data_IF_466624191963
#
_entry.id   IF_466624191963
#
_cell.length_a   1.000
_cell.length_b   1.000
_cell.length_c   1.000
_cell.angle_alpha   90.00
_cell.angle_beta   90.00
_cell.angle_gamma   90.00
#
_symmetry.space_group_name_H-M   'P 1'
#
loop_
_entity.id
_entity.type
_entity.pdbx_description
1 polymer ?
#
# COMPACT_ATOMS: atom_id res chain seq x y z
N UNK A 1 -20.37 -15.40 21.78
CA UNK A 1 -20.75 -14.59 20.16
C UNK A 1 -20.91 -13.03 20.34
N UNK A 2 -20.65 -12.37 20.54
CA UNK A 2 -20.84 -10.80 20.30
C UNK A 2 -19.84 -10.35 19.65
N UNK A 3 -20.42 -10.30 17.97
CA UNK A 3 -20.24 -9.48 16.89
C UNK A 3 -20.44 -8.35 17.25
N UNK A 4 -19.98 -7.38 17.52
CA UNK A 4 -19.98 -6.14 17.44
C UNK A 4 -19.31 -5.37 16.02
N UNK A 5 -19.68 -5.97 14.97
CA UNK A 5 -19.51 -5.12 13.75
C UNK A 5 -19.90 -3.35 13.53
N UNK A 6 -18.97 -3.00 13.70
CA UNK A 6 -18.77 -1.50 13.73
C UNK A 6 -19.11 -0.48 12.44
N UNK A 7 -20.52 -0.16 12.77
CA UNK A 7 -21.18 0.68 11.81
C UNK A 7 -20.43 1.60 11.35
N UNK A 8 -19.44 2.02 11.88
CA UNK A 8 -18.72 3.36 10.91
C UNK A 8 -17.92 2.99 9.63
N UNK A 9 -17.76 2.07 8.96
CA UNK A 9 -17.16 1.40 7.94
C UNK A 9 -17.09 2.50 7.02
N UNK A 10 -17.80 3.48 6.47
CA UNK A 10 -18.06 4.54 5.22
C UNK A 10 -18.70 5.32 5.72
N UNK A 11 -18.09 6.77 5.49
CA UNK A 11 -18.51 8.31 5.84
C UNK A 11 -18.48 8.99 4.26
N UNK A 12 -19.29 9.57 4.28
CA UNK A 12 -19.46 10.70 2.74
C UNK A 12 -19.38 11.79 3.71
N UNK A 13 -18.05 12.44 2.94
CA UNK A 13 -17.48 13.64 2.49
C UNK A 13 -18.33 14.56 1.45
N UNK A 14 -18.23 16.10 2.06
CA UNK A 14 -18.66 17.20 0.72
C UNK A 14 -17.58 17.92 1.18
N UNK A 15 -16.97 17.97 -0.22
CA UNK A 15 -15.92 19.42 -0.74
C UNK A 15 -14.70 18.94 -1.16
N UNK A 16 -14.27 19.54 -2.33
CA UNK A 16 -12.95 18.90 -3.48
C UNK A 16 -12.01 18.75 -3.13
N UNK A 17 -11.42 17.62 -3.63
CA UNK A 17 -9.82 17.25 -3.70
C UNK A 17 -9.14 17.14 -2.00
N UNK A 18 -9.59 16.07 -1.15
CA UNK A 18 -8.65 15.47 -0.16
C UNK A 18 -7.15 15.33 -0.63
N UNK A 19 -6.07 15.82 -0.51
CA UNK A 19 -4.61 15.28 -0.47
C UNK A 19 -3.83 14.75 0.74
N UNK A 20 -3.16 14.65 1.10
CA UNK A 20 -2.41 14.78 2.94
C UNK A 20 -2.66 15.83 3.39
N UNK A 21 -2.21 16.78 2.89
CA UNK A 21 -1.90 18.22 3.37
C UNK A 21 -3.57 18.47 4.28
N UNK A 22 -4.76 18.00 3.36
CA UNK A 22 -6.13 18.58 3.89
C UNK A 22 -6.22 17.34 4.75
N UNK A 23 -5.94 15.84 4.44
CA UNK A 23 -6.18 15.60 5.93
C UNK A 23 -5.63 16.00 6.83
N UNK A 24 -4.23 16.25 7.15
CA UNK A 24 -3.38 16.55 8.29
C UNK A 24 -3.76 18.10 8.83
N UNK A 25 -4.65 19.26 7.94
CA UNK A 25 -5.25 20.01 7.89
C UNK A 25 -6.77 19.51 9.23
N UNK A 26 -7.45 18.89 8.66
CA UNK A 26 -8.72 17.92 9.47
C UNK A 26 -8.75 17.83 10.35
N UNK A 27 -7.07 16.98 10.99
CA UNK A 27 -6.62 16.56 12.27
C UNK A 27 -6.56 17.66 12.85
N UNK A 28 -5.29 18.85 12.65
CA UNK A 28 -5.58 19.73 13.32
C UNK A 28 -6.51 20.87 13.75
N UNK A 29 -7.65 20.93 13.05
CA UNK A 29 -8.76 21.50 13.16
C UNK A 29 -9.69 20.38 13.84
N UNK A 30 -9.22 19.17 14.35
CA UNK A 30 -10.58 18.33 14.97
C UNK A 30 -11.65 18.69 15.75
N UNK A 31 -11.80 19.75 16.56
CA UNK A 31 -12.43 20.45 17.07
C UNK A 31 -13.68 20.37 16.14
N UNK A 32 -13.53 21.17 15.57
CA UNK A 32 -14.62 21.37 14.25
C UNK A 32 -14.95 20.40 13.04
N UNK A 33 -14.06 19.41 12.79
CA UNK A 33 -13.73 18.35 11.32
C UNK A 33 -14.22 17.45 12.07
N UNK A 34 -15.73 17.03 11.86
CA UNK A 34 -16.32 16.03 12.04
C UNK A 34 -15.49 14.59 11.43
N UNK A 35 -15.18 14.71 10.49
CA UNK A 35 -14.08 13.16 9.64
C UNK A 35 -13.02 13.13 10.65
N UNK A 36 -12.13 14.03 11.35
CA UNK A 36 -10.88 13.90 12.31
C UNK A 36 -11.40 13.56 13.53
N UNK A 37 -12.51 13.82 13.83
CA UNK A 37 -13.78 13.35 14.72
C UNK A 37 -13.89 11.65 15.11
N UNK A 38 -14.14 11.68 13.64
CA UNK A 38 -14.48 9.93 13.78
C UNK A 38 -13.48 8.93 13.45
N UNK A 39 -12.19 9.83 13.16
CA UNK A 39 -10.44 9.26 12.58
C UNK A 39 -10.08 8.96 14.45
N UNK A 40 -10.43 9.77 14.85
CA UNK A 40 -9.57 10.12 16.30
C UNK A 40 -10.32 8.66 17.21
N UNK A 41 -11.82 8.56 16.83
CA UNK A 41 -12.32 7.89 18.08
C UNK A 41 -12.01 6.37 17.17
N UNK A 42 -12.11 6.24 16.10
CA UNK A 42 -11.64 4.33 15.19
C UNK A 42 -10.14 4.35 15.95
N UNK A 43 -9.51 5.84 15.59
CA UNK A 43 -8.36 5.06 16.24
C UNK A 43 -8.23 4.86 18.32
N UNK A 44 -9.38 4.87 18.54
CA UNK A 44 -9.35 4.85 20.25
C UNK A 44 -9.52 5.84 20.95
N UNK A 45 -9.49 6.80 20.74
CA UNK A 45 -9.37 8.32 21.55
C UNK A 45 -10.82 8.40 21.92
N UNK A 46 -10.92 8.91 23.19
CA UNK A 46 -12.10 9.61 23.62
C UNK A 46 -11.92 11.39 23.78
N UNK A 47 -12.52 11.82 22.66
CA UNK A 47 -12.35 13.12 22.06
C UNK A 47 -12.56 14.47 23.11
N UNK A 48 -13.36 13.96 24.44
CA UNK A 48 -13.38 14.66 25.84
C UNK A 48 -12.16 15.06 26.33
N UNK A 49 -10.91 13.98 26.18
CA UNK A 49 -9.96 13.60 27.18
C UNK A 49 -8.52 13.88 26.38
N UNK A 50 -9.08 14.65 24.82
CA UNK A 50 -7.88 14.84 24.22
C UNK A 50 -7.94 16.44 24.52
N UNK A 51 -6.40 16.61 24.33
CA UNK A 51 -5.98 18.52 25.22
C UNK A 51 -5.63 19.32 23.99
N UNK A 52 -4.59 18.64 23.19
CA UNK A 52 -4.15 18.95 21.72
C UNK A 52 -4.51 17.52 20.60
N UNK A 53 -4.56 18.37 19.34
CA UNK A 53 -3.68 17.24 18.12
C UNK A 53 -3.12 17.87 16.98
N UNK A 54 -2.20 17.06 16.53
CA UNK A 54 -0.89 18.32 15.93
C UNK A 54 -0.82 17.06 14.79
N UNK A 55 -1.06 17.12 13.33
CA UNK A 55 -0.66 16.46 12.22
C UNK A 55 0.17 17.18 11.58
N UNK A 56 0.90 16.50 10.84
CA UNK A 56 2.37 16.96 10.33
C UNK A 56 2.73 15.62 8.81
N UNK A 57 2.64 16.17 7.83
CA UNK A 57 2.92 15.58 6.42
C UNK A 57 4.25 15.27 6.18
N UNK A 58 4.20 13.70 6.10
CA UNK A 58 5.37 13.09 6.19
C UNK A 58 6.05 13.16 4.34
N UNK A 59 7.36 12.73 4.33
CA UNK A 59 7.75 12.82 2.66
C UNK A 59 8.88 11.27 2.80
N UNK A 60 8.68 10.57 1.78
CA UNK A 60 9.87 9.40 2.13
C UNK A 60 9.70 8.21 2.97
N UNK A 61 8.34 8.15 3.73
CA UNK A 61 8.02 7.28 4.38
C UNK A 61 6.64 6.36 3.88
N UNK A 62 6.55 5.49 4.79
CA UNK A 62 5.09 4.40 4.69
C UNK A 62 4.04 5.41 4.83
N UNK A 63 4.53 5.83 6.19
CA UNK A 63 2.74 6.63 6.43
C UNK A 63 3.32 7.89 5.76
N UNK A 64 2.48 8.93 5.65
CA UNK A 64 2.24 9.90 4.79
C UNK A 64 1.95 11.51 5.97
N UNK A 65 1.15 10.56 6.71
CA UNK A 65 0.60 11.90 8.09
C UNK A 65 1.49 11.10 9.36
N UNK A 66 1.91 11.80 10.53
CA UNK A 66 1.71 11.78 11.48
C UNK A 66 1.36 12.26 12.43
N UNK A 67 0.29 11.76 13.06
CA UNK A 67 -0.67 12.55 14.12
C UNK A 67 -0.29 12.49 15.62
N UNK A 68 -0.28 13.45 15.95
CA UNK A 68 0.20 13.69 17.34
C UNK A 68 -0.73 13.71 18.46
N UNK A 69 -0.92 13.53 19.24
CA UNK A 69 -2.04 13.74 20.30
C UNK A 69 -1.85 13.69 21.66
N UNK A 70 -2.17 14.44 22.48
CA UNK A 70 -1.93 15.04 24.15
C UNK A 70 -3.10 14.37 24.92
N UNK A 71 -3.21 13.81 25.51
CA UNK A 71 -4.45 12.87 26.47
C UNK A 71 -4.22 14.36 27.75
N UNK A 72 -5.28 14.76 28.23
CA UNK A 72 -5.46 15.52 29.64
C UNK A 72 -4.49 14.71 30.70
N UNK A 73 -4.47 15.17 31.61
CA UNK A 73 -3.58 14.57 32.61
C UNK A 73 -2.45 13.27 32.53
N UNK A 74 -2.43 13.12 30.92
CA UNK A 74 -0.97 12.21 30.69
C UNK A 74 -0.01 13.04 30.40
N UNK A 75 1.15 12.52 31.06
CA UNK A 75 2.30 13.15 30.64
C UNK A 75 3.08 12.85 28.95
N UNK A 76 2.74 11.62 28.42
CA UNK A 76 3.17 10.99 27.48
C UNK A 76 2.58 11.35 26.04
N UNK A 77 3.21 11.69 24.83
CA UNK A 77 2.28 11.93 23.78
C UNK A 77 2.12 10.46 22.98
N UNK A 78 0.66 10.29 22.78
CA UNK A 78 0.65 9.20 21.66
C UNK A 78 1.35 9.66 20.13
N UNK A 79 1.28 9.10 19.80
CA UNK A 79 1.34 9.54 18.05
C UNK A 79 0.84 8.17 17.20
N UNK A 80 0.01 8.60 15.90
CA UNK A 80 -0.64 7.47 14.87
C UNK A 80 -0.02 8.20 13.31
N UNK A 81 0.57 7.27 12.83
CA UNK A 81 0.93 7.35 11.67
C UNK A 81 0.22 6.45 10.42
N UNK A 82 -0.49 7.72 9.22
CA UNK A 82 -1.29 7.26 8.62
C UNK A 82 -0.41 7.27 7.42
N UNK A 83 -0.92 6.39 6.82
CA UNK A 83 -1.16 6.06 5.01
C UNK A 83 -2.19 6.50 4.20
N UNK A 84 -2.41 7.64 3.67
CA UNK A 84 -3.42 8.15 2.91
C UNK A 84 -3.44 7.34 1.39
N UNK A 85 -4.74 6.81 0.88
CA UNK A 85 -4.81 6.75 -0.20
C UNK A 85 -5.84 7.39 -1.36
N UNK A 86 -5.91 8.56 -1.90
CA UNK A 86 -6.75 8.73 -2.77
C UNK A 86 -7.01 8.04 -4.11
N UNK A 87 -8.48 8.29 -4.32
CA UNK A 87 -8.82 7.31 -5.42
C UNK A 87 -9.86 8.07 -6.02
N UNK A 88 -9.65 8.15 -7.29
CA UNK A 88 -10.51 8.85 -8.43
C UNK A 88 -11.94 8.14 -9.09
N UNK A 89 -11.48 6.90 -9.07
CA UNK A 89 -12.33 5.82 -9.86
C UNK A 89 -13.30 5.26 -9.15
N UNK A 90 -14.28 4.40 -9.47
CA UNK A 90 -14.94 3.10 -8.92
C UNK A 90 -14.41 2.47 -8.22
N UNK A 91 -13.80 1.47 -9.12
CA UNK A 91 -12.17 0.55 -9.10
C UNK A 91 -11.14 1.34 -9.44
N UNK A 92 -9.66 0.79 -9.10
CA UNK A 92 -8.24 1.30 -9.70
C UNK A 92 -7.05 0.74 -8.86
N UNK A 93 -6.14 0.50 -9.72
CA UNK A 93 -5.08 -0.18 -9.54
C UNK A 93 -3.79 0.87 -8.91
N UNK A 94 -3.69 1.01 -7.50
CA UNK A 94 -2.70 1.77 -7.01
C UNK A 94 -1.67 1.65 -6.80
N UNK A 95 -0.11 2.14 -6.77
CA UNK A 95 0.55 1.59 -6.05
C UNK A 95 0.90 2.07 -4.77
N UNK A 96 1.17 0.78 -4.56
CA UNK A 96 1.87 0.63 -3.00
C UNK A 96 3.32 0.39 -2.29
N UNK A 97 3.84 0.10 -3.36
CA UNK A 97 5.79 0.21 -3.48
C UNK A 97 6.23 -0.14 -4.42
N UNK A 98 7.54 0.82 -4.53
CA UNK A 98 8.29 0.80 -6.40
C UNK A 98 9.47 1.10 -6.02
N UNK A 99 10.29 -0.03 -6.36
CA UNK A 99 11.88 0.09 -6.40
C UNK A 99 12.54 -0.24 -7.19
N UNK A 100 14.03 0.20 -7.23
CA UNK A 100 14.82 -1.00 -8.77
C UNK A 100 15.02 -1.75 -7.80
N UNK A 101 15.33 -3.11 -8.35
CA UNK A 101 15.27 -4.73 -7.86
C UNK A 101 16.29 -4.49 -6.59
N UNK A 102 17.86 -4.02 -6.66
CA UNK A 102 18.71 -4.06 -5.78
C UNK A 102 18.63 -3.72 -4.55
N UNK A 103 17.16 -2.67 -4.31
CA UNK A 103 16.89 -2.25 -3.38
C UNK A 103 15.95 -3.18 -2.47
N UNK A 104 15.42 -3.82 -3.14
CA UNK A 104 14.38 -5.17 -2.42
C UNK A 104 15.41 -6.46 -2.46
N UNK A 105 16.65 -6.66 -3.23
CA UNK A 105 17.70 -7.51 -2.70
C UNK A 105 18.21 -7.35 -1.80
N UNK A 106 18.49 -6.01 -1.31
CA UNK A 106 18.77 -5.76 0.17
C UNK A 106 18.44 -6.05 1.54
N UNK A 107 16.82 -5.51 0.77
CA UNK A 107 15.77 -5.53 1.89
C UNK A 107 15.45 -7.10 2.46
N UNK A 108 15.39 -7.56 0.95
CA UNK A 108 14.77 -9.13 1.42
C UNK A 108 15.85 -10.55 1.18
N UNK A 109 17.21 -9.97 0.90
CA UNK A 109 18.32 -10.83 1.08
C UNK A 109 18.25 -12.03 -0.59
N UNK A 110 17.35 -11.58 -1.59
CA UNK A 110 17.05 -11.72 -3.17
C UNK A 110 18.04 -12.87 -3.69
N UNK A 111 18.02 -14.32 -3.54
CA UNK A 111 19.04 -14.96 -3.71
C UNK A 111 19.59 -15.07 -5.16
N UNK A 112 20.71 -14.45 -5.82
CA UNK A 112 21.20 -14.28 -7.19
C UNK A 112 20.42 -15.35 -8.55
N UNK A 113 19.66 -16.05 -8.05
CA UNK A 113 18.60 -17.12 -9.52
C UNK A 113 17.57 -16.27 -9.12
N UNK A 114 17.17 -15.98 -8.35
CA UNK A 114 15.64 -15.42 -8.34
C UNK A 114 15.67 -13.73 -8.58
N UNK A 115 16.86 -12.93 -8.28
CA UNK A 115 17.18 -11.52 -8.65
C UNK A 115 17.07 -12.06 -10.05
N UNK A 116 17.92 -12.52 -10.66
CA UNK A 116 18.10 -12.76 -12.06
C UNK A 116 16.54 -12.70 -13.07
N UNK A 117 15.89 -13.89 -12.42
CA UNK A 117 14.52 -14.10 -13.03
C UNK A 117 13.58 -12.38 -12.95
N UNK A 118 13.58 -11.80 -11.63
CA UNK A 118 13.06 -10.70 -11.42
C UNK A 118 13.63 -9.50 -12.89
N UNK A 119 14.61 -9.45 -12.76
CA UNK A 119 15.79 -8.66 -13.44
C UNK A 119 15.13 -8.69 -14.68
N UNK A 120 15.04 -9.81 -15.56
CA UNK A 120 14.74 -10.14 -17.03
C UNK A 120 13.20 -9.85 -16.68
N UNK A 121 12.10 -10.02 -15.65
CA UNK A 121 10.76 -9.63 -15.84
C UNK A 121 10.56 -8.23 -15.76
N UNK A 122 11.46 -7.48 -14.93
CA UNK A 122 11.12 -6.19 -14.88
C UNK A 122 11.87 -5.20 -16.15
N UNK A 123 12.87 -6.36 -16.85
CA UNK A 123 14.08 -5.31 -17.64
C UNK A 123 15.04 -4.78 -17.81
N UNK A 124 15.22 -4.95 -15.91
CA UNK A 124 16.52 -4.24 -15.94
C UNK A 124 17.65 -5.11 -16.56
N UNK A 125 17.57 -6.52 -16.95
CA UNK A 125 18.16 -7.16 -17.83
C UNK A 125 17.51 -7.34 -18.77
N UNK A 126 17.52 -7.51 -20.44
CA UNK A 126 17.11 -7.54 -21.62
C UNK A 126 17.48 -9.63 -22.05
N UNK A 127 16.32 -9.60 -22.50
CA UNK A 127 16.15 -11.37 -23.06
C UNK A 127 16.78 -11.19 -24.44
N UNK A 128 17.68 -12.40 -24.55
CA UNK A 128 18.12 -12.60 -26.02
C UNK A 128 17.56 -13.61 -26.62
N UNK A 129 16.42 -13.99 -26.48
CA UNK A 129 15.10 -14.89 -27.05
C UNK A 129 14.59 -13.61 -27.59
N UNK A 130 14.10 -14.39 -28.83
CA UNK A 130 13.63 -13.50 -29.80
C UNK A 130 11.91 -14.57 -30.03
N UNK A 131 11.75 -15.27 -29.27
CA UNK A 131 10.04 -16.46 -29.27
C UNK A 131 9.53 -15.70 -28.20
N UNK A 132 9.59 -14.83 -27.43
CA UNK A 132 9.09 -14.40 -26.52
C UNK A 132 8.64 -12.79 -26.91
N UNK A 133 7.19 -12.20 -26.32
CA UNK A 133 6.38 -10.90 -26.32
C UNK A 133 7.23 -9.55 -26.35
N UNK A 134 8.07 -9.24 -25.85
CA UNK A 134 8.92 -8.27 -25.76
C UNK A 134 10.19 -8.49 -25.66
N UNK A 135 10.49 -8.96 -27.12
CA UNK A 135 12.02 -8.97 -27.36
C UNK A 135 13.08 -7.81 -27.14
N UNK A 136 14.00 -7.85 -26.76
CA UNK A 136 15.18 -7.08 -25.83
C UNK A 136 14.70 -6.04 -25.41
N UNK A 137 13.61 -6.32 -24.52
CA UNK A 137 12.98 -5.19 -23.09
C UNK A 137 12.68 -5.97 -21.99
N UNK A 138 12.32 -7.34 -21.84
CA UNK A 138 11.91 -8.03 -20.98
C UNK A 138 11.28 -9.24 -20.88
N UNK A 139 10.65 -10.25 -20.09
CA UNK A 139 10.23 -11.57 -20.24
C UNK A 139 8.70 -11.17 -19.39
N UNK A 140 7.75 -12.05 -19.67
CA UNK A 140 7.00 -12.38 -19.00
C UNK A 140 6.89 -13.37 -17.96
N UNK A 141 6.79 -13.89 -16.75
CA UNK A 141 6.86 -14.97 -16.02
C UNK A 141 6.09 -16.00 -16.76
N UNK A 142 5.30 -16.32 -17.61
CA UNK A 142 5.05 -17.20 -18.08
C UNK A 142 5.67 -17.89 -19.17
N UNK A 143 6.66 -16.99 -19.67
CA UNK A 143 7.54 -16.89 -20.68
C UNK A 143 8.81 -17.81 -19.88
N UNK A 144 9.25 -17.78 -18.65
CA UNK A 144 10.13 -18.74 -17.91
C UNK A 144 10.08 -20.25 -18.24
N UNK A 145 10.90 -20.85 -17.85
CA UNK A 145 11.14 -22.27 -17.81
C UNK A 145 10.20 -22.62 -16.59
N UNK A 146 9.15 -24.07 -17.22
CA UNK A 146 8.64 -24.77 -15.69
C UNK A 146 9.09 -24.29 -14.42
N UNK A 147 10.58 -25.34 -14.56
CA UNK A 147 11.70 -24.96 -13.51
C UNK A 147 11.53 -23.29 -12.83
N UNK A 148 12.46 -22.49 -13.42
CA UNK A 148 12.26 -21.53 -13.31
C UNK A 148 11.34 -20.34 -12.65
N UNK A 149 9.58 -20.82 -12.98
CA UNK A 149 8.76 -20.27 -12.96
C UNK A 149 8.62 -20.92 -11.21
N UNK A 150 8.68 -22.29 -10.92
CA UNK A 150 8.48 -23.01 -9.33
C UNK A 150 9.50 -22.52 -8.65
N UNK A 151 10.45 -22.03 -8.88
CA UNK A 151 11.62 -21.24 -7.98
C UNK A 151 11.22 -20.23 -7.38
N UNK A 152 10.59 -19.69 -8.53
CA UNK A 152 10.11 -18.01 -7.93
C UNK A 152 9.17 -17.73 -7.42
N UNK A 153 8.11 -19.02 -7.40
CA UNK A 153 6.62 -19.30 -6.80
C UNK A 153 7.21 -19.56 -5.30
N UNK A 154 8.35 -20.35 -5.48
CA UNK A 154 8.75 -21.02 -3.87
C UNK A 154 8.84 -19.62 -3.24
N UNK A 155 10.06 -19.37 -3.55
CA UNK A 155 10.63 -18.34 -2.92
C UNK A 155 9.60 -17.33 -2.54
N UNK A 156 8.65 -16.19 -3.67
CA UNK A 156 7.92 -15.64 -3.01
C UNK A 156 7.10 -16.03 -1.66
N UNK A 157 6.62 -18.02 -1.89
CA UNK A 157 5.29 -17.99 -1.19
C UNK A 157 6.20 -18.50 0.32
N UNK A 158 7.73 -18.45 0.65
CA UNK A 158 8.35 -19.30 1.96
C UNK A 158 8.65 -17.56 2.51
N UNK A 159 8.50 -16.05 1.23
CA UNK A 159 8.89 -15.09 1.77
C UNK A 159 7.55 -13.44 2.02
N UNK A 160 6.04 -14.52 1.45
CA UNK A 160 5.01 -13.88 1.09
C UNK A 160 5.32 -12.94 2.49
N UNK A 161 5.13 -13.47 3.87
CA UNK A 161 4.61 -12.41 4.66
C UNK A 161 5.40 -11.33 4.82
N UNK A 162 6.67 -11.59 5.14
CA UNK A 162 7.55 -10.03 5.04
C UNK A 162 7.49 -9.62 3.97
N UNK A 163 7.33 -9.77 2.50
CA UNK A 163 6.96 -9.16 1.60
C UNK A 163 5.92 -7.68 1.60
N UNK A 164 4.33 -8.66 2.19
CA UNK A 164 3.54 -8.12 2.02
C UNK A 164 3.58 -7.13 3.71
N UNK A 165 3.82 -7.38 4.30
CA UNK A 165 4.48 -6.82 5.74
C UNK A 165 5.28 -5.56 5.06
N UNK A 166 6.53 -6.02 4.53
CA UNK A 166 7.25 -4.91 4.47
C UNK A 166 6.48 -3.36 3.15
N UNK A 167 5.84 -3.97 2.16
CA UNK A 167 4.97 -2.97 1.18
C UNK A 167 4.04 -2.34 1.68
N UNK A 168 3.34 -3.04 2.77
CA UNK A 168 2.07 -2.28 3.52
C UNK A 168 2.40 -1.66 4.71
N UNK A 169 2.74 -1.90 5.42
CA UNK A 169 3.05 -1.44 6.89
C UNK A 169 5.12 -0.88 6.55
N UNK A 170 5.31 -1.32 5.89
CA UNK A 170 6.89 -0.50 5.95
C UNK A 170 7.72 -0.71 7.35
N UNK A 171 8.81 -0.18 7.92
CA UNK A 171 9.60 -0.65 8.99
C UNK A 171 9.78 0.62 9.74
N UNK A 172 10.38 0.87 11.25
CA UNK A 172 11.02 1.94 11.55
C UNK A 172 9.88 2.35 12.25
N UNK A 173 10.08 3.72 12.47
CA UNK A 173 9.38 4.67 13.24
C UNK A 173 8.38 5.59 12.85
N UNK A 174 8.23 5.15 11.47
CA UNK A 174 6.99 5.94 10.46
C UNK A 174 6.42 4.48 9.59
N UNK A 175 6.61 3.94 9.73
CA UNK A 175 5.51 2.42 9.36
C UNK A 175 4.13 2.87 9.80
N UNK A 176 3.13 2.31 8.67
CA UNK A 176 2.16 2.72 8.86
C UNK A 176 1.37 2.19 9.48
N UNK A 177 0.55 2.36 10.47
CA UNK A 177 -0.13 2.01 11.64
C UNK A 177 -2.08 1.66 11.13
N UNK A 178 -2.29 3.17 10.07
CA UNK A 178 -3.36 3.20 9.77
C UNK A 178 -3.65 3.70 8.36
N UNK A 179 -4.74 3.15 7.56
CA UNK A 179 -4.18 3.57 6.13
C UNK A 179 -5.69 4.31 5.71
N UNK A 180 -5.89 5.37 5.52
CA UNK A 180 -6.90 5.98 4.81
C UNK A 180 -7.57 6.48 3.47
N UNK A 181 -8.61 5.49 3.27
CA UNK A 181 -8.90 5.40 1.91
C UNK A 181 -10.40 6.45 1.63
N UNK A 182 -9.56 7.68 0.82
CA UNK A 182 -10.95 8.44 0.31
C UNK A 182 -10.91 8.15 -1.49
N UNK A 183 -12.31 8.11 -1.42
CA UNK A 183 -12.60 7.76 -2.43
C UNK A 183 -13.33 9.15 -3.01
N UNK A 184 -13.11 9.98 -4.03
CA UNK A 184 -13.62 10.77 -4.53
C UNK A 184 -14.10 10.80 -5.78
N UNK A 185 -15.06 10.77 -6.63
CA UNK A 185 -15.94 10.78 -7.86
C UNK A 185 -16.82 11.68 -7.91
N UNK A 186 -17.04 12.64 -9.01
CA UNK A 186 -17.27 14.06 -8.55
C UNK A 186 -17.61 14.68 -7.37
N UNK A 187 -18.87 14.90 -7.21
CA UNK A 187 -19.02 15.66 -5.53
C UNK A 187 -19.36 14.66 -4.50
N UNK A 188 -18.76 13.34 -4.64
CA UNK A 188 -19.21 12.26 -3.91
C UNK A 188 -17.89 11.87 -3.52
N UNK A 189 -17.26 12.12 -1.94
CA UNK A 189 -16.40 11.55 -1.03
C UNK A 189 -16.79 10.97 -0.21
N UNK A 190 -16.12 9.14 -0.13
CA UNK A 190 -16.35 8.17 0.49
C UNK A 190 -14.99 8.05 1.31
N UNK A 191 -14.60 7.46 2.28
CA UNK A 191 -13.34 6.69 3.41
C UNK A 191 -13.60 5.94 3.88
N UNK A 192 -12.40 5.38 4.06
CA UNK A 192 -12.51 4.38 5.10
C UNK A 192 -11.25 4.48 5.86
N UNK A 193 -11.37 4.34 7.31
CA UNK A 193 -9.82 4.33 8.14
C UNK A 193 -9.90 3.00 8.66
N UNK A 194 -8.66 2.04 8.04
CA UNK A 194 -8.47 1.08 9.00
C UNK A 194 -6.99 0.74 9.60
N UNK A 195 -7.10 0.10 10.95
CA UNK A 195 -5.93 -0.28 11.15
C UNK A 195 -4.94 -1.21 10.61
N UNK A 196 -3.80 -1.48 10.18
CA UNK A 196 -2.83 -1.85 9.47
C UNK A 196 -2.96 -3.27 9.01
N UNK A 197 -3.00 -3.92 10.33
CA UNK A 197 -3.38 -5.45 10.60
C UNK A 197 -4.10 -5.63 9.70
N UNK A 198 -5.52 -4.86 9.78
CA UNK A 198 -7.45 -5.56 8.84
C UNK A 198 -6.81 -5.26 7.59
N UNK A 199 -5.89 -4.56 7.29
CA UNK A 199 -5.59 -4.02 5.52
C UNK A 199 -4.58 -5.22 5.03
N UNK A 200 -3.70 -5.44 6.07
CA UNK A 200 -2.55 -6.41 5.71
C UNK A 200 -3.82 -8.37 5.45
N UNK A 201 -4.64 -8.03 6.38
CA UNK A 201 -5.21 -9.17 6.21
C UNK A 201 -5.94 -9.25 4.89
N UNK A 202 -6.59 -8.30 4.74
CA UNK A 202 -7.54 -8.45 3.64
C UNK A 202 -6.90 -8.66 2.29
N UNK A 203 -5.62 -7.53 2.11
CA UNK A 203 -4.92 -8.04 0.85
C UNK A 203 -4.63 -9.70 0.88
N UNK A 204 -3.74 -9.57 2.20
CA UNK A 204 -3.00 -11.03 2.24
C UNK A 204 -4.04 -12.30 1.72
N UNK A 205 -5.21 -12.50 1.96
CA UNK A 205 -6.51 -13.06 1.28
C UNK A 205 -6.00 -14.54 1.08
N UNK A 206 -5.44 -15.11 2.17
CA UNK A 206 -5.00 -16.81 2.51
C UNK A 206 -3.49 -16.74 1.72
N UNK A 207 -2.61 -15.58 0.82
CA UNK A 207 -1.55 -15.69 0.52
C UNK A 207 -1.39 -16.26 -0.61
N UNK A 208 -2.18 -16.76 -1.38
CA UNK A 208 -2.08 -17.80 -2.92
C UNK A 208 -0.89 -16.78 -3.70
N UNK A 209 0.44 -17.38 -3.97
CA UNK A 209 1.14 -16.95 -4.34
C UNK A 209 0.48 -17.88 -6.44
N UNK A 210 0.64 -16.91 -7.26
CA UNK A 210 0.19 -17.07 -8.60
C UNK A 210 0.57 -16.15 -9.79
N UNK A 211 0.69 -16.82 -10.68
CA UNK A 211 1.25 -16.29 -12.01
C UNK A 211 0.43 -16.06 -12.52
N UNK A 212 -0.47 -14.76 -13.10
CA UNK A 212 -1.76 -13.66 -13.50
C UNK A 212 -1.88 -14.45 -15.06
N UNK A 213 -2.82 -14.63 -16.01
CA UNK A 213 -3.01 -14.83 -17.68
C UNK A 213 -2.40 -13.70 -17.83
N UNK A 214 -1.92 -12.49 -17.98
CA UNK A 214 -1.05 -11.52 -18.51
C UNK A 214 0.50 -11.80 -18.49
N UNK A 215 1.13 -12.48 -17.12
CA UNK A 215 2.05 -12.92 -17.16
C UNK A 215 2.98 -12.26 -15.91
N UNK A 216 2.19 -11.33 -15.30
CA UNK A 216 2.60 -10.79 -14.03
C UNK A 216 2.31 -11.67 -12.76
N UNK A 217 2.90 -11.10 -11.48
CA UNK A 217 2.77 -12.31 -10.08
C UNK A 217 1.41 -11.43 -9.43
N UNK A 218 1.17 -12.49 -8.87
CA UNK A 218 0.02 -11.97 -7.07
C UNK A 218 0.79 -12.58 -6.25
N UNK A 219 0.63 -12.08 -5.21
CA UNK A 219 0.35 -12.35 -3.63
C UNK A 219 -1.04 -12.24 -2.92
N UNK A 220 -2.06 -13.27 -3.02
CA UNK A 220 -3.44 -12.83 -2.69
C UNK A 220 -3.92 -11.89 -3.51
N UNK A 221 -4.36 -10.56 -3.23
CA UNK A 221 -4.42 -9.62 -3.96
C UNK A 221 -3.83 -8.31 -4.44
N UNK A 222 -2.61 -8.64 -4.25
CA UNK A 222 -1.53 -7.62 -4.56
C UNK A 222 -1.06 -8.46 -5.62
N UNK A 223 -1.18 -7.17 -6.68
CA UNK A 223 -0.34 -7.74 -8.12
C UNK A 223 1.04 -7.34 -8.26
N UNK A 224 1.82 -7.68 -8.51
CA UNK A 224 3.35 -7.57 -8.69
C UNK A 224 3.71 -7.52 -9.88
N UNK A 225 4.57 -6.54 -10.61
CA UNK A 225 4.56 -5.84 -11.96
C UNK A 225 5.52 -5.40 -12.31
N UNK A 226 6.11 -5.30 -13.79
CA UNK A 226 7.22 -4.03 -14.16
C UNK A 226 6.17 -3.25 -13.84
N UNK A 227 7.31 -2.00 -13.60
CA UNK A 227 5.99 -0.58 -13.66
C UNK A 227 5.81 0.44 -14.70
N UNK A 228 6.82 0.11 -16.08
CA UNK A 228 6.35 0.27 -17.35
C UNK A 228 6.33 2.34 -17.05
N UNK A 229 5.74 2.20 -18.72
CA UNK A 229 5.39 3.71 -18.86
C UNK A 229 6.56 4.38 -18.59
N UNK A 230 6.57 5.64 -18.07
CA UNK A 230 7.86 6.91 -17.69
C UNK A 230 8.39 7.41 -19.40
N UNK A 231 8.14 7.10 -20.16
CA UNK A 231 8.67 7.39 -21.91
C UNK A 231 9.64 6.59 -22.27
N UNK A 232 10.12 4.87 -21.55
CA UNK A 232 10.89 4.55 -21.45
C UNK A 232 12.38 4.70 -20.95
N UNK A 233 11.91 5.76 -19.85
CA UNK A 233 13.01 6.02 -18.92
C UNK A 233 13.30 4.50 -18.21
N UNK A 234 14.70 4.52 -17.80
CA UNK A 234 15.23 3.19 -16.99
C UNK A 234 14.02 3.11 -15.74
N UNK A 235 13.61 3.78 -14.79
CA UNK A 235 12.39 3.97 -14.11
C UNK A 235 11.33 3.21 -14.22
N UNK A 236 11.50 2.62 -15.87
CA UNK A 236 10.02 1.60 -16.15
C UNK A 236 10.35 0.69 -15.92
N UNK A 237 11.66 0.04 -15.72
CA UNK A 237 12.11 -1.26 -15.22
C UNK A 237 12.51 -1.48 -13.77
N UNK A 238 11.45 -1.00 -13.01
CA UNK A 238 11.61 -1.32 -11.29
C UNK A 238 10.21 -1.88 -11.43
N UNK A 239 10.54 -2.75 -10.40
CA UNK A 239 9.08 -3.67 -9.60
C UNK A 239 8.30 -2.95 -8.67
N UNK A 240 7.17 -3.39 -9.36
CA UNK A 240 6.30 -2.14 -8.56
C UNK A 240 4.81 -3.65 -7.88
N UNK A 241 4.73 -2.86 -6.85
CA UNK A 241 3.32 -3.48 -6.14
C UNK A 241 1.74 -2.71 -6.50
N UNK A 242 0.98 -3.38 -6.93
CA UNK A 242 -0.52 -2.52 -6.96
C UNK A 242 -1.79 -3.44 -6.01
N UNK A 243 -2.39 -2.83 -5.73
CA UNK A 243 -3.86 -3.03 -5.23
C UNK A 243 -5.23 -2.44 -5.04
N UNK A 244 -5.97 -2.72 -5.22
CA UNK A 244 -6.95 -1.92 -5.26
C UNK A 244 -7.78 -1.32 -3.95
N UNK A 245 -7.46 -0.27 -3.49
CA UNK A 245 -7.60 0.77 -2.43
C UNK A 245 -9.39 0.71 -2.05
N UNK A 246 -10.16 0.74 -3.33
CA UNK A 246 -11.53 0.71 -2.98
C UNK A 246 -12.19 -0.40 -2.01
N UNK A 247 -11.40 -1.79 -2.72
CA UNK A 247 -11.99 -2.61 -1.69
C UNK A 247 -12.02 -2.48 -0.17
N UNK A 248 -11.43 -1.59 0.47
CA UNK A 248 -11.32 -1.61 1.93
C UNK A 248 -12.70 -0.37 1.92
N UNK A 249 -13.47 -0.01 1.02
CA UNK A 249 -14.62 1.52 1.50
C UNK A 249 -15.88 0.27 2.16
N UNK A 250 -15.41 -0.78 1.84
CA UNK A 250 -16.84 -1.90 2.05
C UNK A 250 -16.63 -1.95 3.66
#
# INVERSE_FOLDING_TARGET
MNSHTSSFGSLIAKNGFLNEKKVAQKFNDYSNDRDAQIWLMIMGYDLNKIEYVKANVLSGYKADINVIIQIKLKQALDSENIQVKLVSNQKGFNQIDKRKLKSYQEMWNIPPNIYQLFAYFTGELKPTRQDIKYPNKRMLINEFSHKEQQELLAWLNDNKMLIVSDILKGRGEFSAEWVLVIQAINFDIKWALKNINVVMQHYFDGGSVEISKKGSLKIGRITIQRKGGDNGRESANMLQFKIDPTELLD
#
